data_IF_420734467212
#
_entry.id   IF_420734467212
#
_cell.length_a   1.000
_cell.length_b   1.000
_cell.length_c   1.000
_cell.angle_alpha   90.00
_cell.angle_beta   90.00
_cell.angle_gamma   90.00
#
_symmetry.space_group_name_H-M   'P 1'
#
loop_
_entity.id
_entity.type
_entity.pdbx_description
1 polymer ?
#
# COMPACT_ATOMS: atom_id res chain seq x y z
N UNK A 1 -9.77 10.66 0.58
CA UNK A 1 -8.62 10.15 0.00
C UNK A 1 -7.29 10.41 0.40
N UNK A 2 -6.93 11.38 -0.22
CA UNK A 2 -5.48 12.17 0.54
C UNK A 2 -5.19 12.31 1.03
N UNK A 3 -6.44 12.77 1.68
CA UNK A 3 -6.67 13.60 3.55
C UNK A 3 -6.12 12.70 4.30
N UNK A 4 -6.78 11.21 4.23
CA UNK A 4 -6.81 10.12 5.43
C UNK A 4 -5.13 9.89 5.66
N UNK A 5 -5.15 9.83 4.59
CA UNK A 5 -3.14 9.52 4.74
C UNK A 5 -2.28 10.54 5.42
N UNK A 6 -2.93 12.26 4.95
CA UNK A 6 -2.16 13.35 5.51
C UNK A 6 -2.75 12.95 6.88
N UNK A 7 -4.12 12.52 7.16
CA UNK A 7 -4.31 12.56 8.72
C UNK A 7 -3.50 11.83 9.72
N UNK A 8 -2.80 10.24 9.58
CA UNK A 8 -2.24 9.75 9.81
C UNK A 8 -0.68 10.59 10.15
N UNK A 9 -0.39 10.71 9.31
CA UNK A 9 0.93 11.80 9.08
C UNK A 9 0.81 12.66 10.15
N UNK A 10 -0.35 13.71 9.54
CA UNK A 10 -0.87 14.69 10.81
C UNK A 10 -0.52 14.12 11.64
N UNK A 11 -1.11 13.22 12.34
CA UNK A 11 -1.64 12.83 13.73
C UNK A 11 -0.02 12.44 14.40
N UNK A 12 0.43 11.74 13.57
CA UNK A 12 1.84 11.57 14.01
C UNK A 12 2.52 12.80 14.29
N UNK A 13 2.94 13.67 13.29
CA UNK A 13 3.74 14.76 13.87
C UNK A 13 3.09 15.85 15.02
N UNK A 14 1.52 15.77 14.94
CA UNK A 14 0.89 16.49 16.28
C UNK A 14 1.60 15.62 17.21
N UNK A 15 1.26 14.34 18.09
CA UNK A 15 1.91 13.36 18.30
C UNK A 15 3.01 13.83 18.63
N UNK A 16 4.05 14.14 18.01
CA UNK A 16 5.58 14.32 17.71
C UNK A 16 5.66 15.63 18.38
N UNK A 17 4.47 16.83 18.23
CA UNK A 17 4.69 18.19 18.86
C UNK A 17 4.89 18.32 19.68
N UNK A 18 3.66 17.40 20.39
CA UNK A 18 3.51 17.34 21.96
C UNK A 18 4.40 16.37 23.03
N UNK A 19 5.39 15.93 22.09
CA UNK A 19 5.99 14.91 23.26
C UNK A 19 7.67 15.52 22.96
N UNK A 20 7.16 16.33 22.38
CA UNK A 20 9.59 16.80 21.53
C UNK A 20 9.75 17.98 22.05
N UNK A 21 10.14 18.80 22.92
CA UNK A 21 10.83 19.86 23.01
C UNK A 21 11.94 19.45 24.03
N UNK A 22 13.36 19.45 23.16
CA UNK A 22 14.31 19.62 23.42
C UNK A 22 15.30 18.66 22.05
N UNK A 23 15.79 19.63 21.61
CA UNK A 23 17.58 19.83 20.58
C UNK A 23 17.34 19.64 19.27
N UNK A 24 18.19 20.35 18.91
CA UNK A 24 17.56 20.85 17.39
C UNK A 24 18.21 19.72 16.51
N UNK A 25 19.41 18.63 16.65
CA UNK A 25 19.78 17.97 15.78
C UNK A 25 19.20 16.28 15.99
N UNK A 26 18.34 16.24 17.38
CA UNK A 26 18.17 15.13 17.54
C UNK A 26 16.54 14.98 16.91
N UNK A 27 15.84 16.29 17.03
CA UNK A 27 14.78 16.13 16.24
C UNK A 27 14.14 16.14 15.19
N UNK A 28 14.81 15.98 14.05
CA UNK A 28 14.72 16.32 12.94
C UNK A 28 14.84 15.02 12.27
N UNK A 29 15.94 13.40 12.82
CA UNK A 29 15.95 12.57 12.95
C UNK A 29 14.64 11.51 13.48
N UNK A 30 14.64 12.17 14.45
CA UNK A 30 13.27 12.13 15.66
C UNK A 30 12.21 11.99 14.73
N UNK A 31 11.67 13.15 14.10
CA UNK A 31 10.75 13.69 13.07
C UNK A 31 10.81 12.52 12.07
N UNK A 32 11.65 12.62 11.39
CA UNK A 32 11.70 11.38 10.31
C UNK A 32 11.03 10.21 10.24
N UNK A 33 11.81 9.72 11.54
CA UNK A 33 11.46 8.03 11.74
C UNK A 33 9.69 7.88 12.04
N UNK A 34 9.61 8.98 12.85
CA UNK A 34 8.00 8.96 13.30
C UNK A 34 7.01 9.44 12.39
N UNK A 35 7.62 10.06 11.17
CA UNK A 35 6.71 9.94 9.76
C UNK A 35 6.89 8.88 8.76
N UNK A 36 8.28 8.19 8.85
CA UNK A 36 7.79 7.03 8.76
C UNK A 36 6.82 6.01 9.13
N UNK A 37 7.00 5.78 10.30
CA UNK A 37 6.38 4.55 11.03
C UNK A 37 4.34 5.54 10.84
N UNK A 38 4.15 6.96 10.54
CA UNK A 38 2.72 7.24 10.02
C UNK A 38 2.67 6.60 8.60
N UNK A 39 3.38 6.75 7.79
CA UNK A 39 3.02 6.14 6.38
C UNK A 39 2.97 4.81 6.65
N UNK A 40 3.64 3.61 7.46
CA UNK A 40 3.56 2.66 7.61
C UNK A 40 1.62 2.18 8.50
N UNK A 41 1.46 2.96 9.20
CA UNK A 41 0.17 3.05 9.52
C UNK A 41 -1.06 3.59 8.78
N UNK A 42 -0.60 4.51 7.61
CA UNK A 42 -1.60 5.04 7.02
C UNK A 42 -2.57 3.23 5.65
N UNK A 43 -1.37 2.45 5.48
CA UNK A 43 -2.09 1.43 4.81
C UNK A 43 -2.74 0.68 5.35
N UNK A 44 -3.82 0.49 4.24
CA UNK A 44 -5.53 -0.29 4.88
C UNK A 44 -5.35 -1.63 4.35
N UNK A 45 -6.21 -2.74 4.40
CA UNK A 45 -6.01 -3.37 4.16
C UNK A 45 -7.92 -4.12 3.85
N UNK A 46 -8.56 -3.91 2.97
CA UNK A 46 -9.83 -4.53 2.73
C UNK A 46 -10.45 -5.78 2.84
N UNK A 47 -9.51 -6.82 2.09
CA UNK A 47 -9.69 -8.28 2.40
C UNK A 47 -10.35 -8.80 3.06
N UNK A 48 -10.08 -8.98 4.56
CA UNK A 48 -10.92 -9.28 5.37
C UNK A 48 -12.76 -8.95 5.41
N UNK A 49 -12.68 -7.51 5.07
CA UNK A 49 -13.99 -6.51 5.02
C UNK A 49 -14.67 -7.05 3.99
N UNK A 50 -13.77 -7.07 2.52
CA UNK A 50 -14.33 -7.49 1.58
C UNK A 50 -15.03 -8.99 1.45
N UNK A 51 -14.67 -10.23 2.06
CA UNK A 51 -14.83 -11.10 2.13
C UNK A 51 -16.33 -11.84 2.99
N UNK A 52 -16.30 -10.85 4.25
CA UNK A 52 -17.78 -10.39 5.01
C UNK A 52 -18.59 -9.80 4.44
N UNK A 53 -18.08 -8.71 3.33
CA UNK A 53 -19.28 -8.33 3.35
C UNK A 53 -20.23 -8.72 1.82
N UNK A 54 -19.06 -9.28 1.06
CA UNK A 54 -19.66 -10.28 -0.09
C UNK A 54 -20.49 -11.52 0.65
N UNK A 55 -19.85 -12.53 2.14
CA UNK A 55 -20.94 -13.50 2.35
C UNK A 55 -21.90 -13.16 3.16
N UNK A 56 -22.44 -11.73 3.43
CA UNK A 56 -23.15 -11.13 4.02
C UNK A 56 -23.93 -10.62 2.62
N UNK A 57 -23.42 -10.42 1.60
CA UNK A 57 -24.53 -10.08 0.62
C UNK A 57 -24.80 -8.43 0.18
N UNK A 58 -24.25 -7.90 0.80
CA UNK A 58 -24.13 -6.27 0.94
C UNK A 58 -23.87 -5.62 -0.48
N UNK A 59 -24.26 -4.62 -0.55
CA UNK A 59 -24.19 -4.27 -2.00
C UNK A 59 -22.99 -3.67 -2.32
N UNK A 60 -22.68 -4.17 -3.93
CA UNK A 60 -21.88 -4.05 -4.46
C UNK A 60 -21.19 -2.90 -4.66
N UNK A 61 -21.73 -1.66 -4.47
CA UNK A 61 -21.06 -0.21 -3.99
C UNK A 61 -20.60 0.43 -2.77
N UNK A 62 -20.77 -0.64 -2.17
CA UNK A 62 -20.45 -0.37 -0.56
C UNK A 62 -18.27 -1.30 -0.65
N UNK A 63 -18.98 -2.64 -1.18
CA UNK A 63 -17.38 -3.11 -1.61
C UNK A 63 -16.53 -2.05 -2.25
N UNK A 64 -16.84 -1.73 -3.35
CA UNK A 64 -16.23 -1.05 -4.35
C UNK A 64 -15.77 0.59 -3.76
N UNK A 65 -16.23 1.35 -3.17
CA UNK A 65 -15.84 2.19 -2.01
C UNK A 65 -14.62 1.68 -1.19
N UNK A 66 -14.68 0.78 -0.83
CA UNK A 66 -13.81 0.14 0.83
C UNK A 66 -12.61 -0.28 0.15
N UNK A 67 -12.94 -1.00 -1.43
CA UNK A 67 -11.36 -1.86 -2.21
C UNK A 67 -10.86 -0.47 -2.85
N UNK A 68 -11.69 0.35 -3.61
CA UNK A 68 -11.05 1.97 -3.77
C UNK A 68 -10.55 2.81 -3.10
N UNK A 69 -10.80 3.12 -1.54
CA UNK A 69 -10.54 3.51 -0.47
C UNK A 69 -8.80 3.33 0.01
N UNK A 70 -9.12 2.09 0.26
CA UNK A 70 -8.00 1.30 0.30
C UNK A 70 -6.84 0.81 -0.29
N UNK A 71 -7.05 0.66 -1.79
CA UNK A 71 -5.69 0.94 -2.85
C UNK A 71 -4.98 2.36 -3.15
N UNK A 72 -6.10 3.33 -2.41
CA UNK A 72 -5.66 4.65 -2.56
C UNK A 72 -4.75 5.11 -1.23
N UNK A 73 -5.02 4.45 -0.45
CA UNK A 73 -4.66 4.58 0.87
C UNK A 73 -2.58 3.76 0.84
N UNK A 74 -3.34 2.90 0.49
CA UNK A 74 -1.93 1.88 0.07
C UNK A 74 -1.00 2.63 -0.75
N UNK A 75 -1.32 3.14 -1.68
CA UNK A 75 -0.61 3.76 -3.06
C UNK A 75 -0.32 5.36 -2.46
N UNK A 76 -0.91 6.12 -2.02
CA UNK A 76 -0.11 7.02 -0.89
C UNK A 76 0.54 6.73 0.07
N UNK A 77 0.61 6.03 0.87
CA UNK A 77 1.24 5.61 1.99
C UNK A 77 2.76 4.81 1.49
N UNK A 78 2.54 4.12 0.62
CA UNK A 78 4.40 4.03 -0.33
C UNK A 78 4.53 4.78 -0.38
N UNK A 79 4.39 6.15 -1.20
CA UNK A 79 4.98 7.31 -1.73
C UNK A 79 5.58 8.15 -0.63
N UNK A 80 4.74 8.44 0.50
CA UNK A 80 5.02 8.85 1.68
C UNK A 80 5.83 7.87 2.26
N UNK A 81 5.97 6.57 2.51
CA UNK A 81 7.08 6.07 3.14
C UNK A 81 8.40 6.04 2.15
N UNK A 82 8.17 6.01 1.22
CA UNK A 82 9.40 5.85 0.01
C UNK A 82 10.04 7.65 0.29
N UNK A 83 9.71 8.43 0.40
CA UNK A 83 9.87 9.64 0.76
C UNK A 83 11.11 9.62 2.38
N UNK A 84 10.25 9.40 2.82
CA UNK A 84 10.62 9.66 4.30
C UNK A 84 11.79 8.87 5.10
N UNK A 85 11.26 7.74 4.06
CA UNK A 85 12.80 6.63 4.36
C UNK A 85 13.87 6.84 3.81
N UNK A 86 14.01 7.63 2.09
CA UNK A 86 15.42 7.88 1.59
C UNK A 86 16.04 9.21 2.26
N UNK A 87 15.05 10.06 2.87
CA UNK A 87 15.04 11.04 3.93
C UNK A 87 16.21 10.51 5.24
N UNK A 88 15.56 9.50 5.45
CA UNK A 88 16.07 9.19 7.04
C UNK A 88 16.98 8.36 6.58
N UNK A 89 17.74 7.54 5.41
CA UNK A 89 19.06 7.21 4.98
C UNK A 89 20.11 8.35 4.63
N UNK A 90 19.87 9.46 4.87
CA UNK A 90 20.74 10.32 4.80
C UNK A 90 20.49 11.35 3.08
N UNK A 91 19.91 11.23 2.70
CA UNK A 91 19.32 11.85 1.15
C UNK A 91 18.13 13.27 1.90
N UNK A 92 19.29 14.16 1.09
CA UNK A 92 18.72 15.47 1.34
C UNK A 92 18.02 16.29 0.00
N UNK A 93 16.58 16.48 0.17
CA UNK A 93 15.44 17.02 -0.80
C UNK A 93 15.54 18.10 -0.19
N UNK A 94 15.68 19.15 -1.50
CA UNK A 94 15.63 20.12 -2.06
C UNK A 94 13.95 20.69 -1.87
N UNK A 95 13.14 21.54 -1.75
CA UNK A 95 12.28 21.60 -1.70
C UNK A 95 11.22 21.33 -3.07
N UNK A 96 11.87 21.91 -4.57
CA UNK A 96 11.66 21.23 -5.59
C UNK A 96 11.85 19.83 -6.28
N UNK A 97 12.65 19.18 -5.36
CA UNK A 97 13.12 17.96 -5.63
C UNK A 97 12.17 16.98 -4.95
N UNK A 98 10.94 17.47 -3.90
CA UNK A 98 10.07 16.79 -3.16
C UNK A 98 9.39 16.74 -4.37
N UNK A 99 8.85 17.93 -4.62
CA UNK A 99 7.39 18.43 -5.66
C UNK A 99 7.71 17.45 -7.06
N UNK A 100 8.80 17.80 -7.45
CA UNK A 100 9.57 16.41 -8.68
C UNK A 100 9.07 14.74 -8.33
N UNK A 101 9.55 14.66 -7.15
CA UNK A 101 9.29 13.69 -6.62
C UNK A 101 7.47 12.73 -6.53
N UNK A 102 6.80 13.77 -5.73
CA UNK A 102 5.55 13.71 -5.82
C UNK A 102 4.97 13.18 -7.41
N UNK A 103 5.46 14.41 -7.98
CA UNK A 103 4.74 14.21 -9.55
C UNK A 103 4.86 12.93 -10.06
N UNK A 104 6.53 12.64 -9.91
CA UNK A 104 7.44 11.43 -10.46
C UNK A 104 6.19 10.13 -9.99
N UNK A 105 5.92 9.93 -8.47
CA UNK A 105 5.52 8.70 -8.06
C UNK A 105 3.97 8.52 -8.38
N UNK A 106 3.35 10.06 -8.06
CA UNK A 106 1.52 9.81 -7.90
C UNK A 106 1.34 10.27 -9.24
N UNK A 107 1.80 11.00 -10.07
CA UNK A 107 0.83 10.86 -11.66
C UNK A 107 1.82 10.02 -13.12
N UNK A 108 3.47 9.86 -12.42
CA UNK A 108 4.14 9.38 -13.05
C UNK A 108 4.11 7.78 -13.35
N UNK A 109 3.87 7.69 -12.53
CA UNK A 109 3.75 6.16 -12.27
C UNK A 109 2.52 5.49 -12.48
N UNK A 110 1.53 5.92 -12.52
CA UNK A 110 -0.28 5.42 -13.05
C UNK A 110 0.08 5.76 -14.72
N UNK A 111 0.61 6.83 -15.10
CA UNK A 111 0.58 7.04 -16.90
C UNK A 111 1.40 5.65 -17.39
N UNK A 112 2.52 5.56 -16.63
CA UNK A 112 3.39 4.60 -17.10
C UNK A 112 3.02 3.08 -17.44
N UNK A 113 2.12 2.92 -15.74
CA UNK A 113 0.98 1.81 -16.13
C UNK A 113 0.00 1.63 -17.37
N UNK A 114 -0.76 2.92 -17.27
CA UNK A 114 -1.40 2.87 -18.35
C UNK A 114 -0.86 2.43 -19.89
N UNK A 115 0.06 3.22 -20.11
CA UNK A 115 1.20 2.76 -21.55
C UNK A 115 1.13 1.57 -21.06
N UNK A 116 1.92 0.92 -20.17
CA UNK A 116 2.08 -0.90 -20.29
C UNK A 116 0.64 -1.49 -20.52
N UNK A 117 -0.39 -1.04 -19.78
CA UNK A 117 -1.76 -1.76 -20.16
C UNK A 117 -2.08 -1.81 -21.91
N UNK A 118 -2.08 -0.87 -22.21
CA UNK A 118 -2.59 -0.42 -23.59
C UNK A 118 -1.53 -1.45 -25.07
N UNK A 119 -0.65 -1.81 -24.21
CA UNK A 119 0.46 -2.09 -25.00
C UNK A 119 0.27 -3.56 -24.76
N UNK A 120 -0.17 -4.22 -23.89
CA UNK A 120 -0.86 -5.40 -23.19
C UNK A 120 -2.06 -5.67 -23.93
N UNK A 121 -3.11 -4.84 -23.81
CA UNK A 121 -4.30 -4.52 -24.75
C UNK A 121 -3.71 -4.97 -26.03
N UNK A 122 -3.05 -4.11 -26.78
CA UNK A 122 -3.35 -4.65 -28.24
C UNK A 122 -2.60 -5.85 -28.61
N UNK A 123 -1.65 -6.53 -27.58
CA UNK A 123 -0.99 -7.99 -27.72
C UNK A 123 -1.77 -8.97 -27.68
N UNK A 124 -3.32 -8.98 -26.86
CA UNK A 124 -4.48 -9.95 -26.35
C UNK A 124 -5.53 -9.24 -27.69
N UNK A 125 -5.31 -7.84 -28.46
CA UNK A 125 -6.21 -7.87 -29.51
C UNK A 125 -5.56 -8.62 -30.93
N UNK A 126 -4.85 -9.02 -31.09
CA UNK A 126 -3.72 -10.31 -31.95
C UNK A 126 -4.40 -11.47 -31.20
N UNK A 127 -4.07 -11.77 -30.34
CA UNK A 127 -4.56 -13.46 -29.80
C UNK A 127 -5.97 -13.24 -29.94
N UNK A 128 -6.99 -12.04 -30.04
CA UNK A 128 -8.40 -12.34 -30.52
C UNK A 128 -8.88 -13.34 -31.65
N UNK A 129 -8.84 -14.36 -31.71
CA UNK A 129 -9.03 -15.10 -32.91
C UNK A 129 -9.39 -16.37 -32.28
N UNK A 130 -10.64 -16.85 -32.11
CA UNK A 130 -11.32 -17.66 -31.31
C UNK A 130 -11.01 -19.36 -32.47
N UNK A 131 -9.83 -19.82 -32.20
CA UNK A 131 -9.41 -21.04 -33.05
C UNK A 131 -9.28 -21.82 -32.28
N UNK A 132 -8.57 -21.97 -30.98
CA UNK A 132 -8.21 -22.82 -30.19
C UNK A 132 -8.73 -22.80 -28.53
N UNK A 133 -8.92 -23.31 -27.53
CA UNK A 133 -8.70 -23.59 -25.99
C UNK A 133 -7.53 -22.72 -25.44
N UNK A 134 -6.06 -23.22 -26.56
CA UNK A 134 -5.07 -22.46 -25.60
C UNK A 134 -4.93 -20.48 -26.20
N UNK A 135 -5.72 -19.83 -26.93
CA UNK A 135 -5.55 -18.60 -26.94
C UNK A 135 -6.25 -17.76 -25.42
N UNK A 136 -7.31 -18.57 -24.61
CA UNK A 136 -7.77 -18.31 -23.51
C UNK A 136 -6.91 -18.02 -22.57
N UNK A 137 -5.74 -19.38 -22.67
CA UNK A 137 -4.70 -19.63 -21.66
C UNK A 137 -3.93 -18.56 -22.01
N UNK A 138 -3.47 -17.84 -23.47
CA UNK A 138 -2.59 -17.26 -24.10
C UNK A 138 -2.70 -15.77 -23.25
N UNK A 139 -3.98 -15.53 -23.73
CA UNK A 139 -4.38 -14.23 -22.83
C UNK A 139 -4.42 -14.10 -20.95
N UNK A 140 -4.91 -14.91 -20.64
CA UNK A 140 -4.68 -15.22 -18.68
C UNK A 140 -3.31 -14.84 -18.50
N UNK A 141 -2.33 -15.58 -19.24
CA UNK A 141 -0.93 -15.29 -18.71
C UNK A 141 -0.64 -14.30 -19.32
N UNK A 142 -1.16 -13.55 -20.42
CA UNK A 142 -0.57 -12.45 -20.84
C UNK A 142 -0.47 -11.35 -19.94
N UNK A 143 -2.10 -10.96 -19.17
CA UNK A 143 -2.77 -10.09 -17.98
C UNK A 143 -1.92 -10.06 -16.93
N UNK A 144 -1.30 -11.75 -16.24
CA UNK A 144 -0.26 -12.00 -15.31
C UNK A 144 1.29 -11.38 -15.81
N UNK A 145 1.56 -11.90 -17.05
CA UNK A 145 2.74 -11.24 -17.21
C UNK A 145 3.09 -9.56 -17.12
N UNK A 146 1.46 -9.01 -17.33
CA UNK A 146 1.76 -7.22 -17.75
C UNK A 146 1.70 -7.06 -16.11
N UNK A 147 1.03 -7.66 -15.32
CA UNK A 147 0.51 -7.09 -13.99
C UNK A 147 2.40 -7.17 -13.27
N UNK A 148 3.20 -7.99 -13.26
CA UNK A 148 4.10 -8.61 -13.13
C UNK A 148 5.29 -7.58 -13.35
N UNK A 149 5.30 -7.88 -14.85
CA UNK A 149 5.95 -6.87 -15.79
C UNK A 149 6.08 -5.05 -15.28
N UNK A 150 5.29 -4.53 -15.36
CA UNK A 150 4.73 -3.54 -14.84
C UNK A 150 5.00 -2.64 -13.49
N UNK A 151 4.92 -3.95 -12.71
CA UNK A 151 5.14 -3.56 -11.23
C UNK A 151 6.59 -3.69 -11.53
N UNK A 152 7.45 -4.54 -11.91
CA UNK A 152 8.74 -4.76 -12.22
C UNK A 152 9.95 -3.69 -12.65
N UNK A 153 9.24 -3.25 -13.82
CA UNK A 153 9.65 -2.18 -14.43
C UNK A 153 10.01 -0.72 -13.81
N UNK A 154 8.26 -0.83 -13.22
CA UNK A 154 8.46 0.64 -12.83
C UNK A 154 9.23 0.96 -11.53
N UNK A 155 9.69 -0.21 -10.75
CA UNK A 155 10.23 -0.14 -9.27
C UNK A 155 11.92 -0.01 -9.83
N UNK A 156 12.41 -1.40 -10.66
CA UNK A 156 13.19 -1.07 -11.19
C UNK A 156 13.96 0.04 -11.81
N UNK A 157 13.46 0.20 -13.24
CA UNK A 157 14.21 0.64 -14.41
C UNK A 157 14.00 2.39 -13.70
N UNK A 158 12.45 2.41 -13.33
CA UNK A 158 12.40 4.10 -13.61
C UNK A 158 12.09 4.53 -12.20
N UNK A 159 12.16 4.09 -10.75
CA UNK A 159 12.35 3.65 -9.48
C UNK A 159 11.28 4.66 -9.66
N UNK A 160 9.97 4.41 -9.77
CA UNK A 160 8.39 4.32 -9.73
C UNK A 160 8.08 3.99 -8.75
N UNK A 161 6.57 3.79 -8.20
CA UNK A 161 5.98 3.09 -7.21
C UNK A 161 4.96 2.16 -8.43
N UNK A 162 5.68 0.35 -8.16
CA UNK A 162 5.50 -0.31 -8.96
C UNK A 162 3.70 -0.57 -8.81
N UNK A 163 3.21 0.09 -7.47
CA UNK A 163 2.42 -0.15 -7.01
C UNK A 163 0.81 0.51 -8.07
N UNK A 164 1.66 1.63 -7.96
CA UNK A 164 0.56 2.62 -8.64
C UNK A 164 0.34 2.64 -10.38
N UNK A 165 1.84 2.09 -10.53
CA UNK A 165 1.72 1.16 -11.77
C UNK A 165 1.00 0.06 -12.51
N UNK A 166 0.60 -0.63 -11.65
CA UNK A 166 0.28 -1.64 -12.03
C UNK A 166 -1.39 -1.33 -11.60
N UNK A 167 -1.68 -0.55 -11.07
CA UNK A 167 -3.38 0.05 -10.62
C UNK A 167 -3.76 0.71 -11.70
N UNK A 168 -2.63 1.62 -12.63
CA UNK A 168 -2.60 2.65 -13.75
C UNK A 168 -3.28 1.24 -15.00
N UNK A 169 -2.14 0.20 -15.10
CA UNK A 169 -2.35 -0.63 -16.48
C UNK A 169 -3.98 -1.60 -15.72
N UNK A 170 -4.23 -1.70 -14.62
CA UNK A 170 -5.20 -2.57 -13.98
C UNK A 170 -6.79 -1.75 -14.16
N UNK A 171 -6.68 -0.12 -14.47
CA UNK A 171 -7.90 0.60 -14.66
C UNK A 171 -7.82 0.51 -16.21
N UNK A 172 -6.46 0.44 -16.83
CA UNK A 172 -6.63 0.53 -18.20
C UNK A 172 -7.44 -0.77 -18.67
N UNK A 173 -7.50 -2.16 -18.23
CA UNK A 173 -7.62 -3.19 -18.23
C UNK A 173 -9.23 -3.05 -18.39
N UNK A 174 -9.20 -2.65 -17.19
CA UNK A 174 -10.97 -2.94 -16.73
C UNK A 174 -12.11 -1.88 -17.82
N UNK A 175 -11.25 -0.61 -18.65
CA UNK A 175 -12.35 0.17 -19.69
C UNK A 175 -12.08 -0.77 -20.55
N UNK A 176 -11.08 -0.95 -21.04
CA UNK A 176 -11.11 -1.72 -22.77
C UNK A 176 -10.72 -2.58 -23.12
N UNK A 177 -10.61 -3.46 -21.99
CA UNK A 177 -10.48 -5.10 -21.96
C UNK A 177 -11.34 -6.24 -22.38
N UNK A 178 -12.39 -5.74 -21.44
CA UNK A 178 -13.84 -6.91 -21.03
C UNK A 178 -14.07 -7.41 -22.77
N UNK A 179 -14.43 -6.14 -23.93
CA UNK A 179 -14.68 -6.80 -24.87
C UNK A 179 -14.20 -7.60 -26.09
N UNK A 180 -12.54 -7.88 -25.43
CA UNK A 180 -11.29 -8.31 -26.28
C UNK A 180 -10.97 -10.19 -25.40
N UNK A 181 -11.30 -10.14 -24.23
CA UNK A 181 -11.52 -11.18 -23.57
C UNK A 181 -12.56 -12.29 -23.73
N UNK A 182 -11.63 -13.60 -24.55
CA UNK A 182 -12.76 -14.49 -24.97
C UNK A 182 -13.62 -15.31 -24.35
N UNK A 183 -12.96 -15.90 -22.78
CA UNK A 183 -13.86 -16.19 -21.85
C UNK A 183 -13.48 -15.65 -20.46
N UNK A 184 -14.62 -14.99 -19.83
CA UNK A 184 -14.67 -14.08 -18.86
C UNK A 184 -14.82 -14.99 -17.40
N UNK A 185 -15.10 -16.23 -17.94
CA UNK A 185 -15.25 -17.09 -16.56
C UNK A 185 -14.02 -17.58 -16.12
N UNK A 186 -13.35 -18.18 -17.01
CA UNK A 186 -12.33 -18.41 -17.00
C UNK A 186 -10.89 -17.48 -16.37
N UNK A 187 -11.14 -16.28 -16.91
CA UNK A 187 -9.99 -15.14 -16.58
C UNK A 187 -10.21 -14.91 -14.74
N UNK A 188 -11.78 -14.69 -14.69
CA UNK A 188 -12.00 -14.32 -13.03
C UNK A 188 -11.71 -15.47 -12.11
N UNK A 189 -11.74 -16.58 -12.54
CA UNK A 189 -11.53 -18.00 -11.68
C UNK A 189 -10.01 -18.12 -11.67
N UNK A 190 -9.11 -17.69 -12.26
CA UNK A 190 -7.94 -17.99 -12.62
C UNK A 190 -7.41 -16.76 -11.48
N UNK A 191 -7.68 -15.43 -11.73
CA UNK A 191 -7.55 -14.54 -10.80
C UNK A 191 -7.82 -14.51 -9.38
N UNK A 192 -9.09 -15.34 -9.38
CA UNK A 192 -9.98 -15.53 -7.98
C UNK A 192 -8.71 -16.27 -7.33
N UNK A 193 -8.41 -17.56 -7.82
CA UNK A 193 -6.95 -18.38 -7.25
C UNK A 193 -5.67 -17.93 -7.49
N UNK A 194 -5.32 -16.83 -7.61
CA UNK A 194 -4.20 -15.70 -7.70
C UNK A 194 -3.90 -15.20 -6.19
N UNK A 195 -5.24 -14.43 -6.16
CA UNK A 195 -5.68 -13.92 -5.31
C UNK A 195 -5.89 -13.99 -3.68
N UNK A 196 -6.51 -15.62 -4.06
CA UNK A 196 -6.55 -16.47 -2.43
C UNK A 196 -4.87 -17.04 -2.21
N UNK A 197 -4.27 -17.80 -2.65
CA UNK A 197 -3.05 -18.15 -3.15
C UNK A 197 -2.10 -17.08 -2.36
N UNK A 198 -1.86 -15.78 -3.10
CA UNK A 198 -1.29 -14.24 -2.18
C UNK A 198 -1.70 -14.25 -1.21
N UNK A 199 -3.08 -13.95 -0.96
CA UNK A 199 -3.60 -13.67 0.88
C UNK A 199 -2.86 -14.79 1.61
N UNK A 200 -3.29 -15.99 0.98
CA UNK A 200 -3.04 -16.94 2.03
C UNK A 200 -1.57 -17.22 2.30
N UNK A 201 -0.56 -16.45 1.44
CA UNK A 201 1.01 -16.73 1.86
C UNK A 201 1.00 -15.57 2.75
N UNK A 202 0.48 -14.61 2.44
CA UNK A 202 0.85 -13.37 3.21
C UNK A 202 0.24 -13.03 4.92
N UNK A 203 -1.09 -13.36 5.00
CA UNK A 203 -1.48 -14.15 6.10
C UNK A 203 -0.55 -15.23 6.99
N UNK A 204 -0.02 -16.14 6.46
CA UNK A 204 0.90 -16.97 6.98
C UNK A 204 2.06 -16.66 7.17
N UNK A 205 2.83 -15.97 6.57
CA UNK A 205 3.84 -15.26 6.77
C UNK A 205 4.05 -14.14 8.07
N UNK A 206 2.84 -13.12 7.83
CA UNK A 206 2.55 -12.43 8.87
C UNK A 206 1.97 -13.08 10.47
N UNK A 207 1.29 -14.33 10.77
CA UNK A 207 1.36 -14.94 11.51
C UNK A 207 2.20 -15.46 11.95
N UNK A 208 3.73 -15.93 11.27
CA UNK A 208 4.89 -16.66 11.75
C UNK A 208 6.02 -15.50 12.35
N UNK A 209 5.92 -14.13 11.33
CA UNK A 209 6.55 -12.86 11.99
C UNK A 209 6.27 -12.80 13.00
N UNK A 210 4.66 -12.13 13.36
CA UNK A 210 4.43 -11.71 14.49
C UNK A 210 4.90 -12.94 15.68
N UNK A 211 4.46 -14.25 15.65
CA UNK A 211 4.32 -15.28 16.52
C UNK A 211 5.92 -15.60 17.05
N UNK A 212 6.96 -15.22 16.01
CA UNK A 212 8.48 -15.35 16.62
C UNK A 212 8.85 -14.25 17.03
N UNK A 213 8.76 -12.78 16.19
CA UNK A 213 9.60 -11.65 16.51
C UNK A 213 8.67 -10.68 18.10
N UNK A 214 7.25 -11.06 17.74
CA UNK A 214 6.99 -10.14 18.61
C UNK A 214 6.17 -10.76 19.96
N UNK A 215 5.55 -11.99 19.97
CA UNK A 215 5.17 -12.40 21.37
C UNK A 215 6.43 -12.54 22.30
N UNK A 216 7.53 -12.76 21.73
CA UNK A 216 8.92 -13.27 22.83
C UNK A 216 9.46 -11.80 23.44
N UNK A 217 8.75 -10.90 22.50
CA UNK A 217 9.55 -9.52 23.23
C UNK A 217 8.70 -8.69 23.80
N UNK A 218 7.43 -8.44 23.52
CA UNK A 218 6.18 -7.41 23.69
C UNK A 218 5.73 -7.41 25.69
N UNK A 219 6.29 -6.57 25.89
CA UNK A 219 5.90 -6.55 28.06
C UNK A 219 3.83 -6.18 27.43
N UNK A 220 3.74 -6.35 29.05
CA UNK A 220 2.19 -6.24 29.17
C UNK A 220 2.09 -4.70 28.74
N UNK A 221 3.20 -4.08 29.42
CA UNK A 221 2.84 -2.75 28.99
C UNK A 221 2.65 -2.38 27.49
N UNK A 222 3.08 -2.86 26.63
CA UNK A 222 3.72 -2.49 25.06
C UNK A 222 2.27 -3.40 24.62
N UNK A 223 1.78 -4.39 24.82
CA UNK A 223 -0.10 -4.42 24.66
C UNK A 223 -0.69 -3.06 25.16
N UNK A 224 -1.13 -2.71 26.13
CA UNK A 224 -1.77 -1.43 26.61
C UNK A 224 -1.45 -0.36 25.36
N UNK A 225 -0.55 0.05 25.16
CA UNK A 225 -0.02 0.91 23.95
C UNK A 225 -0.63 0.53 23.04
N UNK A 226 -0.11 -0.56 22.50
CA UNK A 226 -1.01 -1.31 21.18
C UNK A 226 -2.45 -0.67 20.67
N UNK A 227 -2.84 -0.83 22.01
CA UNK A 227 -4.28 -0.54 22.02
C UNK A 227 -5.21 0.19 22.18
N UNK A 228 -4.63 0.98 23.00
CA UNK A 228 -4.68 2.58 22.86
C UNK A 228 -4.50 3.64 21.74
N UNK A 229 -2.93 3.00 21.10
CA UNK A 229 -2.87 3.71 19.56
C UNK A 229 -3.85 2.80 18.15
N UNK A 230 -4.31 1.28 18.67
CA UNK A 230 -5.27 1.23 17.84
C UNK A 230 -6.80 1.45 17.65
N UNK A 231 -7.22 2.10 18.75
CA UNK A 231 -8.46 2.89 19.16
C UNK A 231 -8.37 4.17 18.59
N UNK A 232 -7.18 5.01 19.25
CA UNK A 232 -6.83 6.25 18.37
C UNK A 232 -7.24 6.74 17.52
N UNK A 233 -6.31 5.46 16.47
CA UNK A 233 -6.54 5.71 15.03
C UNK A 233 -7.86 5.13 14.28
N UNK A 234 -8.51 4.51 15.09
CA UNK A 234 -9.96 4.22 14.29
C UNK A 234 -10.87 5.59 14.91
N UNK A 235 -10.80 6.10 16.21
CA UNK A 235 -11.24 7.61 16.67
C UNK A 235 -10.72 8.46 15.22
N UNK A 236 -9.58 8.35 15.30
CA UNK A 236 -9.69 9.47 13.74
C UNK A 236 -9.69 9.19 12.70
N UNK A 237 -9.78 7.76 12.56
CA UNK A 237 -10.67 7.44 11.08
C UNK A 237 -11.97 7.80 10.84
N UNK A 238 -12.91 8.04 11.87
CA UNK A 238 -14.16 7.87 12.36
C UNK A 238 -14.30 9.52 12.68
N UNK A 239 -13.36 10.40 12.86
CA UNK A 239 -13.58 11.86 12.57
C UNK A 239 -13.35 12.48 11.37
N UNK A 240 -12.43 11.97 10.95
CA UNK A 240 -12.10 11.79 9.18
C UNK A 240 -13.47 11.94 8.47
N UNK A 241 -13.85 10.67 8.66
CA UNK A 241 -14.84 10.38 7.43
C UNK A 241 -15.95 11.27 7.70
N UNK A 242 -16.27 11.59 8.85
CA UNK A 242 -17.64 12.36 9.60
C UNK A 242 -17.08 13.96 9.23
N UNK A 243 -15.89 14.56 8.84
CA UNK A 243 -15.89 15.56 8.83
C UNK A 243 -15.67 15.82 6.93
N UNK A 244 -15.62 14.58 5.86
CA UNK A 244 -15.78 14.74 4.48
C UNK A 244 -17.10 14.07 4.05
N UNK A 245 -17.90 13.83 5.15
CA UNK A 245 -18.79 13.10 4.70
C UNK A 245 -19.91 14.30 3.87
N UNK A 246 -19.73 15.63 4.23
CA UNK A 246 -20.97 16.33 3.08
C UNK A 246 -20.39 15.88 1.88
N UNK A 247 -19.03 15.72 1.48
CA UNK A 247 -18.13 15.73 0.30
C UNK A 247 -18.27 14.47 -0.35
N UNK A 248 -18.21 13.62 0.17
CA UNK A 248 -18.35 12.08 0.39
C UNK A 248 -20.59 11.96 -0.13
N UNK A 249 -21.35 12.55 0.46
CA UNK A 249 -22.60 12.54 0.07
C UNK A 249 -23.00 12.87 -0.79
N UNK A 250 -22.42 13.88 -1.74
CA UNK A 250 -22.81 14.86 -2.92
C UNK A 250 -21.69 14.44 -4.06
N UNK A 251 -20.48 13.98 -3.90
CA UNK A 251 -19.68 13.84 -5.30
C UNK A 251 -19.36 12.08 -5.39
N UNK A 252 -19.62 11.72 -6.70
CA UNK A 252 -19.51 10.56 -6.89
C UNK A 252 -20.58 9.40 -6.48
N UNK A 253 -20.37 8.18 -6.15
CA UNK A 253 -21.14 7.56 -6.01
C UNK A 253 -22.26 7.55 -4.38
N UNK A 254 -22.45 8.41 -4.10
CA UNK A 254 -23.48 8.97 -3.00
C UNK A 254 -23.27 8.14 -1.97
N UNK A 255 -21.90 8.29 -1.29
CA UNK A 255 -21.81 7.64 0.14
C UNK A 255 -23.06 8.18 1.58
N UNK A 256 -24.17 6.79 1.32
CA UNK A 256 -25.17 6.95 2.38
C UNK A 256 -24.31 6.81 4.13
N UNK A 257 -25.44 6.98 5.19
CA UNK A 257 -24.63 7.62 6.12
C UNK A 257 -24.41 6.03 6.99
N UNK A 258 -24.65 5.08 6.62
CA UNK A 258 -25.08 3.40 7.13
C UNK A 258 -23.05 3.12 6.49
N UNK A 259 -23.02 3.69 5.05
CA UNK A 259 -21.92 3.31 4.30
C UNK A 259 -21.00 3.96 4.83
N UNK A 260 -21.15 5.40 5.57
CA UNK A 260 -19.82 6.18 5.85
C UNK A 260 -19.64 5.52 7.45
N UNK A 261 -20.43 5.00 8.18
CA UNK A 261 -20.38 4.64 9.75
C UNK A 261 -19.57 2.68 9.20
N UNK A 262 -19.94 2.18 8.14
CA UNK A 262 -19.34 1.05 8.05
C UNK A 262 -17.86 1.10 7.36
N UNK A 263 -17.36 1.99 6.86
CA UNK A 263 -16.25 2.66 6.23
C UNK A 263 -15.19 2.77 6.99
N UNK A 264 -15.80 3.75 8.42
CA UNK A 264 -14.89 3.87 9.49
C UNK A 264 -14.37 2.69 10.42
N UNK A 265 -15.61 1.82 10.48
CA UNK A 265 -15.01 0.56 10.85
C UNK A 265 -13.99 -0.47 10.07
N UNK A 266 -14.34 -0.19 8.77
CA UNK A 266 -13.38 -1.55 8.17
C UNK A 266 -12.36 -1.08 7.52
N UNK A 267 -11.66 0.18 8.43
CA UNK A 267 -10.10 -0.15 8.52
C UNK A 267 -9.00 -1.00 8.95
N UNK A 268 -9.23 -2.65 8.34
CA UNK A 268 -8.34 -3.14 8.97
C UNK A 268 -6.85 -2.64 8.83
N UNK A 269 -5.72 -2.97 9.06
CA UNK A 269 -4.47 -3.51 8.87
C UNK A 269 -3.39 -4.30 8.08
N UNK A 270 -3.19 -4.13 7.35
CA UNK A 270 -2.75 -5.04 6.53
C UNK A 270 -1.10 -5.53 5.98
N UNK A 271 -2.00 -6.13 5.30
CA UNK A 271 0.35 -7.07 4.70
C UNK A 271 1.41 -6.02 4.12
N UNK A 272 0.72 -4.98 3.45
CA UNK A 272 1.52 -3.64 3.03
C UNK A 272 2.37 -3.36 4.65
N UNK A 273 1.08 -2.29 5.47
CA UNK A 273 2.12 -1.74 6.62
C UNK A 273 2.78 -3.07 7.23
N UNK A 274 2.94 -4.15 6.93
CA UNK A 274 4.17 -5.00 7.53
C UNK A 274 5.24 -5.16 6.99
N UNK A 275 5.28 -5.27 5.53
CA UNK A 275 5.94 -5.84 4.78
C UNK A 275 6.84 -4.06 4.42
N UNK A 276 6.50 -3.13 4.84
CA UNK A 276 7.29 -1.74 4.93
C UNK A 276 7.85 -1.77 6.39
N UNK A 277 7.29 -1.99 7.30
CA UNK A 277 7.68 -2.22 8.71
C UNK A 277 8.89 -3.50 8.30
N UNK A 278 8.94 -4.32 8.04
CA UNK A 278 10.16 -5.42 7.52
C UNK A 278 11.08 -4.90 7.11
N UNK A 279 11.07 -4.13 5.81
CA UNK A 279 11.89 -3.41 5.05
C UNK A 279 12.52 -2.22 6.35
N UNK A 280 11.96 -1.36 7.16
CA UNK A 280 12.79 -0.69 7.96
C UNK A 280 14.10 -1.66 8.55
N UNK A 281 13.41 -2.56 9.15
CA UNK A 281 14.21 -3.91 10.35
C UNK A 281 15.13 -4.05 9.23
N UNK A 282 14.80 -4.81 8.07
CA UNK A 282 16.21 -4.81 7.45
C UNK A 282 17.37 -4.27 7.31
N UNK A 283 16.74 -3.06 6.84
CA UNK A 283 17.83 -1.96 6.95
C UNK A 283 18.18 -1.54 8.32
N UNK A 284 17.64 -1.67 9.36
CA UNK A 284 18.43 -1.22 10.51
C UNK A 284 19.55 -2.59 10.64
N UNK A 285 18.92 -3.64 10.76
CA UNK A 285 20.51 -5.16 11.06
C UNK A 285 21.64 -4.78 9.88
N UNK A 286 20.89 -4.92 8.65
CA UNK A 286 22.02 -4.46 7.55
C UNK A 286 23.17 -3.16 8.18
N UNK A 287 22.71 -2.28 8.84
CA UNK A 287 23.04 -0.92 9.07
C UNK A 287 24.43 -1.53 10.37
N UNK A 288 23.62 -2.37 11.39
CA UNK A 288 24.05 -2.56 12.66
C UNK A 288 25.86 -3.55 12.08
N UNK A 289 24.96 -4.65 11.11
CA UNK A 289 25.59 -5.49 10.86
C UNK A 289 27.25 -5.02 10.05
N UNK A 290 27.02 -4.03 9.50
CA UNK A 290 28.26 -3.02 8.93
C UNK A 290 29.38 -2.10 9.44
N UNK A 291 28.24 -1.57 11.01
CA UNK A 291 29.34 -1.02 12.08
C UNK A 291 30.24 -1.92 12.41
N UNK A 292 29.45 -3.43 12.87
CA UNK A 292 30.24 -4.40 13.53
C UNK A 292 31.11 -4.50 12.89
N UNK A 293 31.22 -5.10 11.57
CA UNK A 293 32.36 -5.36 10.45
C UNK A 293 33.17 -4.29 10.36
N UNK A 294 32.91 -3.26 10.53
CA UNK A 294 33.93 -2.09 10.24
C UNK A 294 34.65 -1.89 12.15
N UNK A 295 33.87 -2.20 12.57
CA UNK A 295 34.88 -2.12 14.63
C UNK A 295 35.73 -3.56 14.37
N UNK A 296 35.75 -4.55 14.30
CA UNK A 296 36.22 -5.76 13.60
C UNK A 296 37.28 -5.29 13.15
N UNK A 297 37.14 -5.37 12.09
CA UNK A 297 38.59 -4.45 11.11
C UNK A 297 39.36 -3.79 11.53
N UNK A 298 38.71 -2.72 12.40
CA UNK A 298 39.87 -1.49 13.18
C UNK A 298 40.76 -2.16 14.60
N UNK A 299 39.86 -3.14 14.63
CA UNK A 299 40.76 -4.27 16.11
C UNK A 299 41.77 -5.28 15.47
N UNK A 300 41.63 -6.06 14.34
CA UNK A 300 42.36 -6.66 13.61
C UNK A 300 43.97 -6.33 12.98
N UNK A 301 43.76 -4.63 12.85
CA UNK A 301 44.86 -3.68 12.53
C UNK A 301 45.90 -3.07 13.62
N UNK A 302 45.91 -3.93 14.57
CA UNK A 302 46.00 -3.19 15.75
C UNK A 302 47.04 -4.13 16.41
#
# INVERSE_FOLDING_TARGET
>A
MVLQCYSAVLCCTVLCCTVGSYHHHHHLSLSLSQQVFGSILAATDPVAVVALLKSAGASPKLTILIVGESLMNDGTAMVLFSLYFNMLKGDSYSGGEIILFFIKMAIGSPLFGMCSGLVSIYWISLLNKPLSPDDVTCQIALTICCAYLTFFIAEYEFEMSGLLATVGAGVTFAWLAPPLILEHESMHHVWGILEWCGNTVLFLLAGVIIGKETLEVISLIDWVYLFVLYFFLLFLRAFIIALLYPILSSIGLKCDRQDAKFMAWAGLRGALGMALALIVQSNRTAGEADISKNDASKVSTK
#
